data_IF_648990670455
#
_entry.id   IF_648990670455
#
_cell.length_a   1.000
_cell.length_b   1.000
_cell.length_c   1.000
_cell.angle_alpha   90.00
_cell.angle_beta   90.00
_cell.angle_gamma   90.00
#
_symmetry.space_group_name_H-M   'P 1'
#
loop_
_entity.id
_entity.type
_entity.pdbx_description
1 polymer ?
#
# COMPACT_ATOMS: atom_id res chain seq x y z
N UNK A 1 15.78 23.33 -2.12
CA UNK A 1 14.47 23.17 -2.15
C UNK A 1 14.11 22.85 -3.63
N UNK A 2 13.03 21.87 -4.28
CA UNK A 2 12.73 21.49 -5.20
C UNK A 2 12.47 22.47 -5.91
N UNK A 3 12.92 22.88 -7.16
CA UNK A 3 12.65 23.29 -8.85
C UNK A 3 12.23 23.02 -9.70
N UNK A 4 12.58 21.95 -9.77
CA UNK A 4 11.51 20.93 -10.97
C UNK A 4 11.32 19.65 -10.09
N UNK A 5 10.02 18.69 -11.35
CA UNK A 5 9.38 18.03 -10.15
C UNK A 5 9.06 17.17 -11.70
N UNK A 6 9.86 15.81 -11.80
CA UNK A 6 8.77 15.18 -12.34
C UNK A 6 7.92 14.55 -11.51
N UNK A 7 6.80 13.92 -12.63
CA UNK A 7 6.01 13.23 -12.19
C UNK A 7 5.63 11.99 -12.63
N UNK A 8 5.96 10.84 -11.94
CA UNK A 8 5.86 9.33 -12.41
C UNK A 8 4.63 8.99 -12.48
N UNK A 9 3.70 9.14 -13.27
CA UNK A 9 2.09 8.94 -13.20
C UNK A 9 1.39 9.63 -14.04
N UNK A 10 -0.08 9.59 -14.44
CA UNK A 10 -0.64 9.84 -15.37
C UNK A 10 -1.87 10.42 -14.79
N UNK A 11 -2.97 10.95 -15.86
CA UNK A 11 -4.43 11.06 -15.18
C UNK A 11 -4.49 12.34 -14.17
N UNK A 12 -5.54 11.79 -13.20
CA UNK A 12 -6.13 12.48 -12.27
C UNK A 12 -4.65 13.09 -10.79
N UNK A 13 -4.05 12.12 -10.70
CA UNK A 13 -3.32 12.04 -9.61
C UNK A 13 -1.61 13.14 -10.28
N UNK A 14 -1.69 12.59 -11.45
CA UNK A 14 -0.73 14.18 -12.03
C UNK A 14 -0.74 14.96 -12.28
N UNK A 15 -2.65 15.32 -12.80
CA UNK A 15 -3.24 16.77 -12.68
C UNK A 15 -2.96 17.50 -11.15
N UNK A 16 -3.20 16.53 -10.25
CA UNK A 16 -3.20 16.89 -8.32
C UNK A 16 -1.74 17.19 -8.46
N UNK A 17 -0.91 16.85 -8.50
CA UNK A 17 0.35 17.06 -8.11
C UNK A 17 1.12 18.54 -8.74
N UNK A 18 0.75 18.76 -10.54
CA UNK A 18 0.96 19.50 -10.90
C UNK A 18 0.09 20.83 -10.55
N UNK A 19 -0.78 21.15 -9.90
CA UNK A 19 -1.47 21.97 -9.51
C UNK A 19 -1.13 22.45 -8.11
N UNK A 20 -0.36 21.42 -6.98
CA UNK A 20 0.31 21.57 -6.24
C UNK A 20 1.66 22.46 -6.61
N UNK A 21 2.41 21.93 -6.91
CA UNK A 21 4.30 22.15 -7.38
C UNK A 21 3.89 23.62 -8.67
N UNK A 22 3.19 24.21 -9.28
CA UNK A 22 2.34 25.02 -9.54
C UNK A 22 2.31 26.67 -8.56
N UNK A 23 1.46 26.10 -7.42
CA UNK A 23 1.39 26.98 -6.72
C UNK A 23 2.43 27.44 -5.76
N UNK A 24 3.25 26.46 -5.44
CA UNK A 24 4.38 26.16 -4.59
C UNK A 24 5.83 26.82 -5.62
N UNK A 25 5.13 27.15 -7.00
CA UNK A 25 6.59 27.89 -8.01
C UNK A 25 7.03 26.67 -8.33
N UNK A 26 6.96 25.54 -8.05
CA UNK A 26 7.56 24.41 -9.03
C UNK A 26 8.03 23.96 -10.19
N UNK A 27 8.70 23.60 -11.28
CA UNK A 27 8.54 23.79 -12.10
C UNK A 27 7.98 21.88 -12.65
N UNK A 28 7.34 21.54 -13.37
CA UNK A 28 6.84 20.44 -13.79
C UNK A 28 7.08 19.65 -14.91
N UNK A 29 7.48 18.46 -14.75
CA UNK A 29 7.72 17.66 -16.10
C UNK A 29 6.66 16.15 -15.93
N UNK A 30 5.80 16.18 -17.20
CA UNK A 30 4.83 15.09 -17.17
C UNK A 30 5.15 14.24 -17.94
N UNK A 31 5.51 12.58 -17.82
CA UNK A 31 5.68 11.57 -18.43
C UNK A 31 4.55 11.17 -19.42
N UNK A 32 4.19 10.79 -20.34
CA UNK A 32 3.16 10.05 -21.20
C UNK A 32 3.32 8.62 -22.29
N UNK A 33 2.87 7.91 -22.56
CA UNK A 33 3.02 7.11 -23.40
C UNK A 33 1.82 7.16 -24.92
N UNK A 34 2.19 6.62 -25.52
CA UNK A 34 1.44 7.25 -27.13
C UNK A 34 -0.37 7.13 -26.73
N UNK A 35 -0.91 6.20 -25.83
CA UNK A 35 -2.13 6.52 -25.82
C UNK A 35 -2.37 8.24 -24.70
N UNK A 36 -1.79 8.72 -24.32
CA UNK A 36 -1.47 9.58 -23.39
C UNK A 36 -1.71 10.84 -23.59
N UNK A 37 -0.57 10.69 -25.04
CA UNK A 37 0.03 12.21 -25.85
C UNK A 37 -1.03 13.38 -26.12
N UNK A 38 -2.27 13.18 -25.36
CA UNK A 38 -3.06 14.46 -26.19
C UNK A 38 -4.04 14.34 -24.39
N UNK A 39 -3.66 13.52 -22.88
CA UNK A 39 -3.98 13.71 -21.92
C UNK A 39 -4.35 15.04 -21.42
N UNK A 40 -4.94 15.16 -20.16
CA UNK A 40 -4.89 16.44 -19.69
C UNK A 40 -4.02 16.47 -18.99
N UNK A 41 -2.98 15.67 -17.97
CA UNK A 41 -1.79 15.92 -17.46
C UNK A 41 -0.66 16.34 -18.01
N UNK A 42 -0.49 15.69 -20.10
CA UNK A 42 0.26 16.36 -20.21
C UNK A 42 0.57 17.64 -20.56
N UNK A 43 -1.06 18.41 -20.93
CA UNK A 43 -1.21 19.72 -21.33
C UNK A 43 -1.74 20.84 -20.25
N UNK A 44 -1.31 20.23 -18.67
CA UNK A 44 -1.00 20.78 -17.52
C UNK A 44 0.16 21.08 -17.32
N UNK A 45 1.39 20.18 -17.60
CA UNK A 45 2.82 20.33 -16.73
C UNK A 45 3.52 22.00 -18.05
N UNK A 46 4.68 21.96 -17.35
CA UNK A 46 5.19 22.51 -18.39
C UNK A 46 6.49 22.50 -19.16
N UNK A 47 6.71 21.14 -18.88
CA UNK A 47 7.26 19.90 -19.73
C UNK A 47 6.88 18.70 -20.01
N UNK A 48 6.75 17.80 -21.25
CA UNK A 48 5.96 16.33 -21.31
C UNK A 48 7.34 15.76 -21.98
N UNK A 49 7.56 14.68 -21.57
CA UNK A 49 8.63 13.76 -21.86
C UNK A 49 7.65 12.31 -22.31
N UNK A 50 8.00 11.37 -23.89
CA UNK A 50 7.36 10.17 -24.10
C UNK A 50 8.19 9.36 -23.65
N UNK A 51 7.69 8.25 -23.20
CA UNK A 51 8.31 7.09 -22.31
C UNK A 51 7.94 5.67 -23.01
N UNK A 52 7.10 5.50 -23.98
CA UNK A 52 6.85 4.78 -24.83
C UNK A 52 5.61 4.22 -25.16
N UNK A 53 5.54 3.11 -25.62
CA UNK A 53 4.03 2.87 -25.81
C UNK A 53 2.78 2.58 -25.25
N UNK A 54 1.77 2.60 -25.63
CA UNK A 54 0.69 2.80 -24.60
C UNK A 54 0.27 1.20 -23.62
N UNK A 55 0.62 -0.03 -23.60
CA UNK A 55 0.98 -0.69 -22.56
C UNK A 55 2.00 0.06 -21.46
N UNK A 56 1.41 -0.06 -20.07
CA UNK A 56 1.94 0.41 -19.13
C UNK A 56 3.13 0.02 -18.34
N UNK A 57 3.38 -1.64 -18.53
CA UNK A 57 4.55 -2.39 -18.82
C UNK A 57 5.60 -2.15 -19.12
N UNK A 58 5.39 -1.54 -20.78
CA UNK A 58 6.37 -1.00 -21.42
C UNK A 58 6.67 0.63 -21.54
N UNK A 59 6.19 1.36 -20.46
CA UNK A 59 6.17 2.67 -20.51
C UNK A 59 6.02 3.14 -19.11
N UNK A 60 5.07 3.36 -17.81
CA UNK A 60 4.63 3.69 -16.84
C UNK A 60 5.64 2.74 -15.82
N UNK A 61 5.23 1.44 -15.72
CA UNK A 61 6.44 0.21 -15.17
C UNK A 61 7.83 0.17 -15.50
N UNK A 62 8.12 1.44 -16.75
CA UNK A 62 9.61 1.22 -17.05
C UNK A 62 10.48 2.28 -16.37
N UNK A 63 11.03 1.79 -14.93
CA UNK A 63 12.15 2.28 -13.83
C UNK A 63 13.00 3.69 -14.50
N UNK A 64 13.73 2.94 -14.97
CA UNK A 64 14.76 3.40 -15.70
C UNK A 64 14.78 4.42 -16.90
N UNK A 65 13.67 4.44 -17.93
CA UNK A 65 12.70 5.38 -18.56
C UNK A 65 12.71 6.55 -18.04
N UNK A 66 11.85 6.46 -16.82
CA UNK A 66 11.39 7.82 -16.01
C UNK A 66 12.56 8.45 -15.39
N UNK A 67 13.68 7.84 -14.87
CA UNK A 67 14.31 8.22 -14.30
C UNK A 67 15.56 8.52 -15.46
N UNK A 68 15.56 8.16 -16.48
CA UNK A 68 16.25 8.79 -17.85
C UNK A 68 15.55 10.00 -18.19
N UNK A 69 14.27 10.21 -18.38
CA UNK A 69 13.65 11.37 -18.65
C UNK A 69 13.45 12.17 -17.73
N UNK A 70 13.83 12.19 -16.37
CA UNK A 70 13.88 13.05 -15.02
C UNK A 70 15.57 13.68 -15.43
N UNK A 71 16.18 13.17 -15.31
CA UNK A 71 17.81 13.60 -16.03
C UNK A 71 17.60 14.59 -17.38
N UNK A 72 17.30 14.34 -18.33
CA UNK A 72 16.88 14.63 -19.51
C UNK A 72 16.65 15.96 -18.97
N UNK A 73 15.71 16.30 -18.47
CA UNK A 73 14.57 17.47 -18.20
C UNK A 73 15.00 18.18 -17.20
N UNK A 74 16.33 17.58 -16.80
CA UNK A 74 17.30 18.76 -15.20
C UNK A 74 16.13 18.38 -14.33
N UNK A 75 14.82 17.80 -13.75
CA UNK A 75 14.15 17.45 -12.53
C UNK A 75 15.45 16.60 -11.61
N UNK A 76 14.77 17.43 -10.35
CA UNK A 76 15.29 17.30 -9.09
C UNK A 76 14.72 16.05 -8.29
N UNK A 77 13.66 15.95 -8.66
CA UNK A 77 12.58 15.22 -7.89
C UNK A 77 11.69 14.21 -8.86
N UNK A 78 11.14 13.49 -8.45
CA UNK A 78 10.19 12.16 -8.62
C UNK A 78 9.24 12.24 -7.88
N UNK A 79 7.95 12.69 -8.37
CA UNK A 79 6.94 12.16 -7.52
C UNK A 79 6.09 11.09 -7.77
N UNK A 80 5.88 9.48 -7.33
CA UNK A 80 5.30 8.27 -7.78
C UNK A 80 3.77 8.84 -8.43
N UNK A 81 2.86 9.87 -7.15
CA UNK A 81 1.20 9.62 -7.22
C UNK A 81 1.47 8.20 -5.95
N UNK A 82 -0.21 7.90 -7.03
CA UNK A 82 0.18 6.26 -6.41
C UNK A 82 -0.52 5.32 -7.42
N UNK A 83 -0.25 3.99 -7.05
CA UNK A 83 0.22 2.59 -8.19
C UNK A 83 0.83 2.82 -8.81
N UNK A 84 1.10 2.20 -10.22
CA UNK A 84 2.28 2.10 -10.67
C UNK A 84 3.68 1.62 -9.84
N UNK A 85 4.49 2.44 -9.90
CA UNK A 85 5.64 2.23 -9.39
C UNK A 85 6.26 3.37 -7.35
N UNK A 86 4.69 3.87 -6.97
CA UNK A 86 4.87 4.87 -5.88
C UNK A 86 5.20 3.51 -4.79
N UNK A 87 4.75 2.23 -4.70
CA UNK A 87 5.08 1.49 -3.65
C UNK A 87 6.28 0.10 -4.22
N UNK A 88 7.12 0.81 -4.91
CA UNK A 88 7.85 -0.50 -5.44
C UNK A 88 9.14 0.43 -4.87
N UNK A 89 9.74 -0.36 -4.15
CA UNK A 89 11.29 -0.02 -3.18
C UNK A 89 12.45 -0.15 -4.03
N UNK A 90 12.71 -0.67 -4.98
CA UNK A 90 14.04 -0.98 -5.88
C UNK A 90 13.75 0.19 -6.86
N UNK A 91 12.82 0.80 -7.24
CA UNK A 91 12.66 2.21 -7.82
C UNK A 91 12.80 3.22 -7.07
N UNK A 92 12.30 3.06 -6.05
CA UNK A 92 12.21 4.26 -4.85
C UNK A 92 13.73 4.60 -4.85
N UNK A 93 14.56 3.32 -4.53
CA UNK A 93 16.01 3.35 -3.99
C UNK A 93 16.56 3.74 -5.18
N UNK A 94 16.29 3.17 -6.88
CA UNK A 94 16.96 3.39 -8.07
C UNK A 94 16.97 5.35 -8.52
N UNK A 95 16.02 5.83 -8.08
CA UNK A 95 15.48 7.53 -8.16
C UNK A 95 16.78 7.97 -7.24
N UNK A 96 16.92 7.63 -5.93
CA UNK A 96 17.97 7.98 -4.75
C UNK A 96 19.23 7.72 -5.21
N UNK A 97 19.75 6.62 -6.27
CA UNK A 97 20.64 6.51 -6.16
C UNK A 97 21.22 7.14 -7.88
N UNK A 98 20.36 7.23 -8.65
CA UNK A 98 20.34 7.90 -9.69
C UNK A 98 20.67 9.76 -9.00
N UNK A 99 20.44 10.24 -8.24
CA UNK A 99 21.01 11.48 -7.23
C UNK A 99 19.35 12.66 -7.00
N UNK A 100 18.57 11.85 -7.51
CA UNK A 100 17.12 12.62 -7.52
C UNK A 100 16.57 12.35 -6.34
N UNK A 101 15.49 13.19 -5.80
CA UNK A 101 14.76 13.14 -4.51
C UNK A 101 13.21 12.02 -5.07
N UNK A 102 13.40 11.17 -3.97
CA UNK A 102 12.27 10.39 -4.01
C UNK A 102 11.00 11.18 -3.17
N UNK A 103 9.86 11.45 -3.66
CA UNK A 103 8.30 12.29 -2.52
C UNK A 103 7.64 11.05 -2.46
N UNK A 104 8.39 10.32 -1.41
CA UNK A 104 7.68 9.24 -0.80
C UNK A 104 8.11 8.92 0.10
N UNK A 105 7.49 7.38 0.75
CA UNK A 105 8.64 6.96 1.85
C UNK A 105 10.09 6.30 1.40
N UNK A 106 10.95 5.91 2.46
CA UNK A 106 12.42 5.91 2.45
C UNK A 106 12.10 3.69 1.87
N UNK A 107 12.82 3.37 1.22
CA UNK A 107 12.77 2.36 0.62
C UNK A 107 12.36 1.01 1.12
N UNK A 108 13.50 1.34 2.60
CA UNK A 108 13.27 0.12 3.56
C UNK A 108 12.18 0.47 4.01
N UNK A 109 11.04 1.71 4.54
CA UNK A 109 9.81 1.46 4.58
C UNK A 109 8.71 0.66 4.29
N UNK A 110 8.81 1.12 2.47
CA UNK A 110 7.79 -0.07 1.37
C UNK A 110 8.40 -1.10 2.18
N UNK A 111 9.28 -1.70 1.85
CA UNK A 111 10.01 -3.00 1.96
C UNK A 111 9.60 -3.73 3.50
N UNK A 112 9.49 -3.06 4.44
CA UNK A 112 8.70 -3.24 5.62
C UNK A 112 7.37 -3.81 5.84
N UNK A 113 6.97 -2.74 5.07
CA UNK A 113 5.48 -2.81 4.78
C UNK A 113 4.45 -3.58 3.78
N UNK A 114 5.43 -4.73 2.53
CA UNK A 114 5.39 -4.80 1.34
C UNK A 114 4.91 -6.59 1.69
N UNK A 115 5.55 -6.81 2.66
CA UNK A 115 5.16 -8.30 2.72
C UNK A 115 4.21 -8.37 4.40
N UNK A 116 3.06 -9.20 4.25
CA UNK A 116 2.00 -9.39 4.95
C UNK A 116 2.38 -9.42 6.60
N UNK A 117 3.45 -10.86 6.56
CA UNK A 117 3.48 -11.40 7.94
C UNK A 117 4.85 -10.43 8.49
N UNK A 118 5.68 -9.82 7.75
CA UNK A 118 6.80 -9.32 8.70
C UNK A 118 6.18 -7.86 8.89
N UNK A 119 5.08 -7.27 7.96
CA UNK A 119 4.72 -6.19 8.45
C UNK A 119 3.49 -6.60 9.80
N UNK A 120 3.04 -7.40 10.07
CA UNK A 120 2.16 -7.98 10.91
C UNK A 120 3.40 -7.90 12.35
N UNK A 121 3.84 -8.81 12.34
CA UNK A 121 4.91 -8.75 13.64
C UNK A 121 5.76 -7.72 13.90
N UNK A 122 5.82 -6.96 12.48
CA UNK A 122 6.39 -5.14 12.98
C UNK A 122 5.12 -4.32 14.10
N UNK A 123 4.43 -4.60 13.39
CA UNK A 123 2.79 -3.55 14.23
C UNK A 123 2.71 -3.97 14.94
N UNK A 124 2.61 -5.40 15.97
CA UNK A 124 2.76 -6.28 16.68
C UNK A 124 3.61 -5.77 17.86
N UNK A 125 4.64 -6.01 17.60
CA UNK A 125 5.61 -5.17 18.38
C UNK A 125 5.75 -3.75 18.37
N UNK A 126 5.22 -3.30 17.48
CA UNK A 126 4.72 -1.42 17.78
C UNK A 126 3.48 -1.09 18.69
N UNK A 127 2.81 -2.38 19.47
CA UNK A 127 1.99 -2.36 19.77
C UNK A 127 0.73 -1.82 19.23
N UNK A 128 0.35 -2.17 17.83
CA UNK A 128 -0.45 -1.70 16.95
C UNK A 128 -1.78 -2.93 17.26
N UNK A 129 -2.94 -2.89 17.29
CA UNK A 129 -3.71 -3.67 16.97
C UNK A 129 -3.89 -4.39 15.72
N UNK A 130 -3.48 -5.69 15.46
CA UNK A 130 -3.70 -6.36 14.44
C UNK A 130 -4.67 -7.43 14.63
N UNK A 131 -5.36 -7.91 13.33
CA UNK A 131 -6.71 -8.77 13.51
C UNK A 131 -5.97 -10.14 14.41
N UNK A 132 -6.58 -10.90 15.10
CA UNK A 132 -6.60 -11.79 15.98
C UNK A 132 -5.95 -13.19 15.31
N UNK A 133 -5.13 -14.15 15.80
CA UNK A 133 -4.49 -14.65 14.36
C UNK A 133 -3.19 -15.60 14.76
N UNK A 134 -2.56 -16.60 13.73
CA UNK A 134 -1.51 -17.26 14.01
C UNK A 134 -0.83 -17.51 12.60
N UNK A 135 0.32 -17.30 12.82
CA UNK A 135 1.41 -17.03 11.66
C UNK A 135 3.10 -17.56 12.69
N UNK A 136 2.73 -18.68 13.17
CA UNK A 136 3.76 -19.22 13.86
C UNK A 136 4.29 -20.79 12.37
N UNK A 137 5.63 -20.71 12.74
CA UNK A 137 6.43 -21.95 11.84
C UNK A 137 5.97 -23.42 11.96
N UNK A 138 5.12 -23.62 13.48
CA UNK A 138 4.29 -24.85 13.23
C UNK A 138 3.08 -24.82 12.10
N UNK A 139 3.51 -25.63 11.35
CA UNK A 139 2.37 -25.67 9.85
C UNK A 139 1.45 -27.18 10.13
N UNK A 140 2.10 -27.93 10.95
CA UNK A 140 1.18 -29.45 11.52
C UNK A 140 -0.24 -28.65 11.02
N UNK A 141 -1.18 -29.72 10.67
CA UNK A 141 -2.75 -29.40 10.78
C UNK A 141 -3.28 -29.76 12.09
N UNK A 142 -2.49 -30.57 13.35
CA UNK A 142 -3.26 -30.26 14.34
C UNK A 142 -3.09 -28.62 15.48
N UNK A 143 -2.14 -28.58 15.05
CA UNK A 143 -1.43 -26.82 15.67
C UNK A 143 -2.56 -25.74 15.01
N UNK A 144 -2.44 -25.96 13.55
CA UNK A 144 -3.39 -24.94 13.10
C UNK A 144 -4.75 -24.95 13.23
N UNK A 145 -5.05 -26.20 13.45
CA UNK A 145 -6.61 -26.74 13.87
C UNK A 145 -7.11 -25.83 15.52
N UNK A 146 -6.43 -26.29 16.28
CA UNK A 146 -6.01 -25.76 17.67
C UNK A 146 -5.86 -23.96 17.89
N UNK A 147 -5.51 -23.21 17.13
CA UNK A 147 -5.16 -22.59 16.76
C UNK A 147 -6.48 -21.44 16.50
N UNK A 148 -7.13 -22.13 15.10
CA UNK A 148 -8.32 -22.16 14.58
C UNK A 148 -9.40 -22.00 15.24
N UNK A 149 -9.66 -22.98 16.91
CA UNK A 149 -10.40 -22.72 17.64
C UNK A 149 -10.47 -21.86 18.60
N UNK A 150 -9.19 -21.47 18.97
CA UNK A 150 -8.31 -20.38 19.73
C UNK A 150 -8.63 -18.98 19.15
N UNK A 151 -8.62 -18.73 18.30
CA UNK A 151 -9.45 -17.78 17.61
C UNK A 151 -10.96 -17.71 17.30
N UNK A 152 -11.44 -18.78 17.27
CA UNK A 152 -12.73 -18.63 16.97
C UNK A 152 -13.09 -18.49 15.87
N UNK A 153 -14.01 -19.64 15.28
CA UNK A 153 -14.85 -19.67 14.17
C UNK A 153 -15.84 -18.52 14.00
N UNK A 154 -16.00 -17.76 12.84
CA UNK A 154 -15.12 -18.03 11.31
C UNK A 154 -13.69 -17.44 11.28
N UNK A 155 -13.00 -18.46 10.75
CA UNK A 155 -11.47 -18.41 10.37
C UNK A 155 -11.38 -17.88 9.50
N UNK A 156 -10.43 -17.27 8.66
CA UNK A 156 -9.75 -17.26 7.18
C UNK A 156 -8.65 -17.67 7.28
N UNK A 157 -8.30 -18.93 6.60
CA UNK A 157 -6.78 -19.30 5.95
C UNK A 157 -6.36 -18.54 4.65
N UNK A 158 -5.15 -18.01 5.28
CA UNK A 158 -4.39 -17.03 3.89
C UNK A 158 -2.89 -18.24 3.74
N UNK A 159 -2.91 -18.23 2.11
CA UNK A 159 -1.59 -17.97 2.08
C UNK A 159 -0.58 -16.74 2.31
N UNK A 160 0.73 -17.78 2.96
CA UNK A 160 2.02 -16.50 3.10
C UNK A 160 2.32 -15.38 2.07
N UNK A 161 2.41 -16.42 0.82
CA UNK A 161 3.39 -15.67 -0.42
C UNK A 161 1.78 -15.14 -1.20
N UNK A 162 0.64 -15.26 -0.64
CA UNK A 162 -0.68 -14.81 -1.23
C UNK A 162 -1.16 -13.22 -1.72
N UNK A 163 -1.24 -13.03 -2.94
CA UNK A 163 -1.99 -11.76 -3.61
C UNK A 163 -2.99 -11.87 -4.69
N UNK A 164 -3.69 -10.98 -4.53
CA UNK A 164 -4.58 -10.98 -5.70
C UNK A 164 -5.86 -11.61 -5.28
N UNK A 165 -6.84 -12.13 -3.76
CA UNK A 165 -7.59 -12.96 -3.63
C UNK A 165 -7.10 -14.36 -3.84
N UNK A 166 -6.16 -14.98 -4.46
CA UNK A 166 -5.77 -16.32 -4.65
C UNK A 166 -4.99 -16.63 -3.33
N UNK A 167 -5.46 -18.09 -2.54
CA UNK A 167 -5.41 -18.85 -1.50
C UNK A 167 -5.79 -18.16 -0.27
N UNK A 168 -7.24 -18.16 -0.23
CA UNK A 168 -7.65 -18.00 0.75
C UNK A 168 -9.06 -18.79 0.85
N UNK A 169 -9.40 -18.87 2.27
CA UNK A 169 -10.55 -19.58 2.61
C UNK A 169 -11.36 -19.69 3.81
N UNK A 170 -12.35 -19.15 3.86
CA UNK A 170 -13.03 -18.82 4.68
C UNK A 170 -13.79 -20.35 5.30
N UNK A 171 -13.29 -20.54 7.14
CA UNK A 171 -13.37 -22.07 7.28
C UNK A 171 -15.03 -21.09 8.56
N UNK A 172 -16.15 -21.74 8.49
CA UNK A 172 -17.26 -21.52 9.35
C UNK A 172 -17.23 -22.36 10.69
N UNK A 173 -16.98 -23.65 10.49
CA UNK A 173 -17.40 -24.76 11.19
C UNK A 173 -15.59 -25.83 11.66
N UNK A 174 -15.57 -26.05 12.12
CA UNK A 174 -14.20 -26.72 12.49
C UNK A 174 -13.98 -28.44 12.05
N UNK A 175 -15.20 -28.85 11.87
CA UNK A 175 -15.11 -29.84 10.94
C UNK A 175 -14.93 -29.83 9.33
N UNK A 176 -14.52 -28.49 8.60
CA UNK A 176 -14.37 -28.28 7.53
C UNK A 176 -12.82 -27.76 7.14
N UNK A 177 -12.63 -27.68 8.57
CA UNK A 177 -11.17 -27.22 8.59
C UNK A 177 -9.66 -27.70 7.21
N UNK A 178 -9.64 -29.04 7.99
CA UNK A 178 -8.59 -29.62 7.36
C UNK A 178 -8.59 -29.68 5.81
N UNK A 179 -10.07 -30.04 5.39
CA UNK A 179 -10.08 -29.70 4.07
C UNK A 179 -9.72 -28.81 3.08
N UNK A 180 -10.37 -27.50 3.87
CA UNK A 180 -10.33 -26.18 3.52
C UNK A 180 -8.94 -25.82 3.91
N UNK A 181 -7.68 -26.14 4.67
CA UNK A 181 -6.85 -26.02 4.53
C UNK A 181 -5.87 -26.61 3.64
N UNK A 182 -6.24 -27.79 2.95
CA UNK A 182 -5.45 -28.65 2.12
C UNK A 182 -5.79 -27.92 0.69
N UNK A 183 -7.21 -27.54 0.82
CA UNK A 183 -7.26 -26.62 -0.33
C UNK A 183 -6.88 -25.38 -0.34
N UNK A 184 -6.68 -24.76 0.48
CA UNK A 184 -5.83 -23.27 0.41
C UNK A 184 -4.06 -23.72 0.21
N UNK A 185 -3.97 -25.22 0.69
CA UNK A 185 -2.73 -24.76 0.73
C UNK A 185 -1.70 -25.32 -1.10
N UNK A 186 -2.91 -26.24 -1.62
CA UNK A 186 -2.74 -26.77 -3.01
C UNK A 186 -2.58 -25.33 -3.78
N UNK A 187 -3.38 -24.58 -3.63
CA UNK A 187 -3.66 -23.47 -4.46
C UNK A 187 -2.08 -22.11 -4.40
N UNK A 188 -1.96 -22.49 -3.18
CA UNK A 188 -0.74 -21.46 -2.18
C UNK A 188 0.54 -22.27 -3.26
N UNK A 189 0.27 -23.47 -3.26
CA UNK A 189 1.68 -23.61 -3.89
C UNK A 189 1.51 -24.12 -5.17
N UNK A 190 0.79 -24.15 -6.18
CA UNK A 190 0.69 -24.35 -7.58
C UNK A 190 0.80 -22.31 -7.80
N UNK A 191 0.47 -21.60 -7.43
CA UNK A 191 0.38 -19.93 -7.90
C UNK A 191 2.01 -19.52 -7.36
N UNK A 192 2.16 -20.12 -6.17
CA UNK A 192 3.85 -18.94 -5.10
C UNK A 192 4.64 -20.11 -4.95
N UNK A 193 4.67 -21.12 -4.90
CA UNK A 193 5.47 -22.51 -4.75
C UNK A 193 6.04 -22.11 -2.98
N UNK A 194 4.93 -22.13 -2.58
CA UNK A 194 5.11 -21.71 -0.94
C UNK A 194 3.46 -22.65 -0.64
N UNK A 195 3.52 -23.59 0.43
CA UNK A 195 2.53 -24.14 0.85
C UNK A 195 2.32 -23.45 2.26
N UNK A 196 2.78 -22.57 3.01
CA UNK A 196 2.49 -22.09 4.19
C UNK A 196 1.52 -21.11 4.14
N UNK A 197 0.51 -21.28 5.10
CA UNK A 197 -0.31 -20.44 5.70
C UNK A 197 -0.10 -19.51 6.90
N UNK A 198 -1.17 -18.78 6.81
CA UNK A 198 -1.64 -18.31 8.45
C UNK A 198 -3.23 -18.52 8.15
N UNK A 199 -3.45 -17.99 10.05
CA UNK A 199 -4.94 -18.22 10.09
C UNK A 199 -4.77 -16.05 10.54
N UNK A 200 -6.45 -16.11 10.56
CA UNK A 200 -7.25 -14.96 11.39
C UNK A 200 -7.77 -14.97 11.27
N UNK A 201 -9.13 -14.14 12.32
CA UNK A 201 -10.41 -13.91 12.60
C UNK A 201 -10.70 -13.06 11.02
N UNK A 202 -11.90 -14.11 11.14
CA UNK A 202 -13.00 -13.29 10.02
C UNK A 202 -13.42 -12.23 10.53
N UNK A 203 -13.67 -11.32 9.98
CA UNK A 203 -14.73 -10.16 10.46
C UNK A 203 -15.58 -10.19 9.30
N UNK A 204 -16.83 -10.37 9.69
CA UNK A 204 -17.83 -10.91 8.86
C UNK A 204 -18.70 -9.38 7.80
N UNK A 205 -18.44 -8.64 9.10
CA UNK A 205 -19.40 -7.34 8.40
C UNK A 205 -18.47 -5.94 9.02
N UNK A 206 -17.12 -5.91 8.47
CA UNK A 206 -16.17 -5.40 8.87
C UNK A 206 -16.66 -3.40 8.69
N UNK A 207 -16.20 -2.31 9.37
CA UNK A 207 -15.99 -1.26 8.65
C UNK A 207 -14.55 -1.09 8.32
N UNK A 208 -14.29 -0.53 7.03
CA UNK A 208 -12.79 -0.38 6.26
C UNK A 208 -12.45 0.86 7.03
N UNK A 209 -11.75 1.04 8.14
CA UNK A 209 -11.25 2.42 8.43
C UNK A 209 -10.26 2.48 8.38
N UNK A 210 -9.79 4.09 7.70
CA UNK A 210 -8.08 4.08 7.47
C UNK A 210 -7.47 5.69 8.22
N UNK A 211 -6.46 5.48 8.83
CA UNK A 211 -5.92 7.16 9.51
C UNK A 211 -4.99 7.40 8.48
N UNK A 212 -4.72 8.80 8.08
CA UNK A 212 -4.19 9.70 6.92
C UNK A 212 -2.66 9.97 8.33
N UNK A 213 -1.60 9.53 7.40
CA UNK A 213 -0.21 9.67 8.75
C UNK A 213 0.20 10.37 7.98
N UNK A 214 1.48 11.64 8.23
CA UNK A 214 2.03 12.18 7.75
C UNK A 214 3.28 12.00 8.69
N UNK A 215 4.81 11.50 7.72
CA UNK A 215 6.34 11.50 8.80
C UNK A 215 6.71 12.76 8.16
N UNK A 216 8.27 13.40 8.64
CA UNK A 216 9.59 14.01 8.49
C UNK A 216 10.32 13.15 8.40
N UNK A 217 11.27 13.73 8.00
CA UNK A 217 12.62 13.33 8.15
C UNK A 217 13.60 13.39 9.33
N UNK A 218 12.75 13.88 10.36
CA UNK A 218 13.15 14.46 12.00
C UNK A 218 12.31 13.56 12.91
N UNK A 219 11.33 12.54 12.38
CA UNK A 219 11.26 11.42 13.38
C UNK A 219 9.70 11.83 13.81
N UNK A 220 9.39 13.34 13.26
CA UNK A 220 7.72 14.02 13.65
C UNK A 220 6.89 13.27 12.80
N UNK A 221 5.71 12.34 13.63
CA UNK A 221 4.72 11.96 13.03
C UNK A 221 3.57 12.20 12.89
N UNK A 222 2.20 12.96 12.47
CA UNK A 222 1.48 13.77 12.88
C UNK A 222 0.27 12.44 12.02
N UNK A 223 -1.47 12.32 12.09
CA UNK A 223 -2.03 12.37 11.82
C UNK A 223 -3.19 13.18 11.57
N UNK A 224 -3.76 13.10 10.02
CA UNK A 224 -5.41 13.81 9.66
C UNK A 224 -6.80 12.81 9.71
N UNK A 225 -6.25 13.12 11.05
CA UNK A 225 -7.84 11.71 11.03
C UNK A 225 -7.73 10.88 10.48
N UNK A 226 -9.12 9.91 10.62
CA UNK A 226 -9.73 8.99 9.33
C UNK A 226 -10.54 9.49 8.73
N UNK A 227 -10.77 7.99 7.86
CA UNK A 227 -11.84 7.93 6.61
C UNK A 227 -12.04 6.93 6.52
N UNK A 228 -13.86 6.55 6.48
CA UNK A 228 -14.60 5.50 6.42
C UNK A 228 -14.30 4.95 4.48
N UNK A 229 -14.00 3.58 4.44
CA UNK A 229 -14.11 3.48 3.24
C UNK A 229 -14.54 1.82 2.74
N UNK A 230 -15.87 1.97 3.73
CA UNK A 230 -16.80 0.72 4.31
C UNK A 230 -17.32 0.48 2.60
N UNK A 231 -17.98 1.71 1.87
CA UNK A 231 -18.61 1.35 0.99
C UNK A 231 -17.84 0.92 -0.32
N UNK A 232 -17.90 -0.09 -0.40
CA UNK A 232 -16.66 -1.20 -1.36
C UNK A 232 -17.61 -1.71 -2.51
N UNK A 233 -17.53 -2.03 -3.33
CA UNK A 233 -17.87 -3.19 -4.35
C UNK A 233 -16.80 -3.79 -5.15
N UNK A 234 -17.55 -5.23 -4.18
CA UNK A 234 -15.96 -6.74 -5.01
C UNK A 234 -14.24 -6.15 -4.12
N UNK A 235 -14.62 -5.42 -2.99
CA UNK A 235 -13.06 -5.30 -2.19
C UNK A 235 -12.73 -3.75 -2.96
N UNK A 236 -13.07 -3.04 -3.86
CA UNK A 236 -12.69 -2.23 -4.13
C UNK A 236 -13.64 -0.80 -3.39
N UNK A 237 -12.72 0.13 -3.27
CA UNK A 237 -13.67 1.59 -2.39
C UNK A 237 -14.23 1.99 -3.81
N UNK A 238 -15.63 2.85 -3.27
CA UNK A 238 -16.33 3.08 -4.23
C UNK A 238 -16.44 4.77 -4.02
N UNK A 239 -17.54 4.81 -2.64
CA UNK A 239 -17.31 5.79 -1.50
C UNK A 239 -16.41 6.32 -0.32
N UNK A 240 -15.66 7.19 -0.20
CA UNK A 240 -14.81 7.07 0.98
C UNK A 240 -15.57 8.63 1.89
N UNK A 241 -15.30 8.82 3.76
CA UNK A 241 -15.98 9.50 4.31
C UNK A 241 -15.23 10.13 5.22
N UNK A 242 -14.93 11.46 5.41
CA UNK A 242 -13.98 12.04 6.66
C UNK A 242 -14.92 13.00 7.29
N UNK A 243 -14.87 12.69 8.34
CA UNK A 243 -14.61 12.10 9.45
C UNK A 243 -15.09 10.73 9.41
N UNK A 244 -15.21 9.36 10.08
CA UNK A 244 -15.62 8.41 10.00
C UNK A 244 -16.89 8.43 10.60
N UNK A 245 -18.26 8.47 9.69
CA UNK A 245 -19.50 8.54 9.87
C UNK A 245 -19.62 7.85 11.06
N UNK A 246 -20.54 8.30 12.79
CA UNK A 246 -20.87 7.45 13.49
C UNK A 246 -19.92 7.20 14.86
N UNK A 247 -18.42 7.52 14.61
CA UNK A 247 -17.27 6.73 15.33
C UNK A 247 -17.26 7.89 16.79
N UNK A 248 -17.56 7.26 17.58
CA UNK A 248 -17.05 8.02 19.15
C UNK A 248 -15.85 8.29 19.06
N UNK A 249 -15.53 9.82 20.06
CA UNK A 249 -14.19 10.12 20.07
C UNK A 249 -13.09 9.27 20.48
N UNK A 250 -13.16 7.98 21.73
CA UNK A 250 -12.89 7.18 22.67
C UNK A 250 -12.00 6.31 21.22
N UNK A 251 -12.72 5.79 20.03
CA UNK A 251 -12.37 4.52 19.04
C UNK A 251 -11.56 6.00 17.74
N UNK A 252 -11.71 6.84 17.76
CA UNK A 252 -10.73 7.54 16.98
C UNK A 252 -9.81 7.86 17.43
N UNK A 253 -9.42 8.59 18.50
CA UNK A 253 -8.32 9.07 19.52
C UNK A 253 -7.15 7.05 19.30
N UNK A 254 -8.07 6.72 19.87
CA UNK A 254 -7.24 4.83 19.51
C UNK A 254 -6.78 4.65 18.35
N UNK A 255 -8.00 4.72 17.23
CA UNK A 255 -7.11 4.49 16.30
C UNK A 255 -5.59 5.43 15.40
N UNK A 256 -6.16 6.77 15.97
CA UNK A 256 -5.02 7.41 15.15
C UNK A 256 -3.62 7.58 15.67
N UNK A 257 -3.96 7.18 17.31
CA UNK A 257 -2.80 6.77 18.03
C UNK A 257 -2.27 5.33 17.32
N UNK A 258 -2.92 4.64 17.52
CA UNK A 258 -2.26 3.19 16.75
C UNK A 258 -1.66 3.56 15.14
N UNK A 259 -2.07 4.40 14.37
CA UNK A 259 -1.72 4.82 13.46
C UNK A 259 -0.78 5.31 13.31
N UNK A 260 -0.45 6.45 14.13
CA UNK A 260 0.98 7.18 14.35
C UNK A 260 2.26 6.14 14.87
N UNK A 261 1.51 5.29 16.10
CA UNK A 261 2.77 4.34 16.08
C UNK A 261 3.07 3.11 15.19
N UNK A 262 2.06 2.95 14.43
CA UNK A 262 2.66 2.19 13.18
C UNK A 262 3.53 2.72 12.39
N UNK A 263 3.41 3.86 11.93
CA UNK A 263 4.12 4.90 11.10
C UNK A 263 5.41 5.09 11.20
N UNK A 264 5.74 5.38 13.14
CA UNK A 264 6.68 5.65 13.52
C UNK A 264 7.87 4.54 13.55
N UNK A 265 7.12 2.98 13.56
CA UNK A 265 7.65 1.32 13.76
C UNK A 265 8.52 1.49 12.61
N UNK A 266 8.15 2.16 11.74
CA UNK A 266 8.73 1.84 10.09
C UNK A 266 10.02 3.38 9.59
N UNK A 267 9.85 4.25 10.58
CA UNK A 267 10.41 5.34 10.28
C UNK A 267 9.75 6.04 9.40
N UNK A 268 9.03 6.17 9.07
CA UNK A 268 7.86 6.27 7.60
C UNK A 268 7.81 7.77 7.50
N UNK A 269 8.50 8.60 5.82
CA UNK A 269 8.43 9.81 5.83
C UNK A 269 7.38 9.83 4.62
N UNK A 270 6.72 11.26 4.43
CA UNK A 270 5.85 11.57 3.64
C UNK A 270 4.24 11.24 3.92
N UNK A 271 3.83 10.99 2.92
CA UNK A 271 2.31 10.99 3.49
C UNK A 271 1.89 9.66 3.10
N UNK A 272 1.46 9.06 4.02
CA UNK A 272 0.95 7.55 3.86
C UNK A 272 -0.56 7.03 4.56
N UNK A 273 -0.94 5.97 4.54
CA UNK A 273 -2.26 5.27 5.35
C UNK A 273 -2.23 3.91 5.75
N UNK A 274 -2.65 3.76 6.71
CA UNK A 274 -3.03 3.13 7.47
C UNK A 274 -4.35 2.53 7.86
N UNK A 275 -4.80 1.46 7.25
CA UNK A 275 -5.88 0.74 6.99
C UNK A 275 -6.37 -0.41 8.23
N UNK A 276 -7.58 -0.34 8.79
CA UNK A 276 -7.85 -1.03 9.87
C UNK A 276 -9.22 -1.96 9.33
N UNK A 277 -9.79 -2.71 9.85
CA UNK A 277 -11.03 -3.71 9.73
C UNK A 277 -11.97 -3.83 11.18
#
# INVERSE_FOLDING_TARGET
>A
MITKLLIANRGEIACRIIRTARQMGIATVAVHSDADARALHVRQADEAVHIGPSPAAESYLRGETIIAAAKATGAEAIHPGYGFLSENAEFAQAVIDAGLIWVGPKPASISAMGLKDAAKKLMRAAGVPVTPGYEGEDQSVERLAKEAEAIGYPVLIKAVAGGGGKGMRKVNDPAAFAELLDSCRREAKASFSNDEVLLEKWITSPRHIEVQVFGDSHGNVVHLFERDCSLQRRHQKVIEEAPAPGMDEDTRAAICAAAVRAAKAVDYEGAGTIEFI
#
